data_IF_926306334124
#
_entry.id   IF_926306334124
#
_cell.length_a   1.000
_cell.length_b   1.000
_cell.length_c   1.000
_cell.angle_alpha   90.00
_cell.angle_beta   90.00
_cell.angle_gamma   90.00
#
_symmetry.space_group_name_H-M   'P 1'
#
loop_
_entity.id
_entity.type
_entity.pdbx_description
1 polymer ?
#
# COMPACT_ATOMS: atom_id res chain seq x y z
N UNK A 1 -12.74 21.82 15.07
CA UNK A 1 -12.87 20.08 14.17
C UNK A 1 -11.78 19.30 14.37
N UNK A 2 -11.94 18.06 15.21
CA UNK A 2 -10.97 17.92 14.83
C UNK A 2 -10.93 16.23 13.61
N UNK A 3 -10.62 16.75 12.72
CA UNK A 3 -10.05 15.34 11.47
C UNK A 3 -10.11 14.28 12.30
N UNK A 4 -10.70 13.15 11.63
CA UNK A 4 -10.68 11.55 12.14
C UNK A 4 -9.33 11.18 11.60
N UNK A 5 -8.18 10.94 12.48
CA UNK A 5 -6.97 10.83 11.93
C UNK A 5 -6.92 9.15 11.03
N UNK A 6 -6.45 9.15 10.18
CA UNK A 6 -6.37 8.11 9.21
C UNK A 6 -5.71 7.03 9.60
N UNK A 7 -6.31 5.79 9.80
CA UNK A 7 -4.86 4.72 10.31
C UNK A 7 -3.80 4.69 9.52
N UNK A 8 -2.73 4.62 9.94
CA UNK A 8 -1.55 4.72 9.38
C UNK A 8 -0.96 3.10 8.80
N UNK A 9 -1.84 2.74 8.41
CA UNK A 9 -1.80 1.46 7.49
C UNK A 9 -2.77 1.86 6.02
N UNK A 10 -3.84 2.82 6.20
CA UNK A 10 -4.70 2.91 5.64
C UNK A 10 -3.80 4.32 4.44
N UNK A 11 -2.98 4.81 5.32
CA UNK A 11 -2.55 6.25 4.99
C UNK A 11 -1.45 5.63 4.03
N UNK A 12 -0.62 4.60 4.25
CA UNK A 12 0.80 4.29 3.36
C UNK A 12 -0.11 3.44 2.10
N UNK A 13 -0.97 2.57 2.17
CA UNK A 13 -1.69 1.82 1.25
C UNK A 13 -2.07 3.24 0.00
N UNK A 14 -2.86 4.02 0.32
CA UNK A 14 -3.46 5.14 -0.16
C UNK A 14 -2.28 6.04 -1.02
N UNK A 15 -0.99 6.13 -0.01
CA UNK A 15 0.12 6.87 -0.76
C UNK A 15 0.72 6.05 -1.65
N UNK A 16 0.76 4.73 -1.54
CA UNK A 16 1.11 3.48 -2.68
C UNK A 16 0.04 3.79 -3.77
N UNK A 17 -1.42 4.21 -4.14
CA UNK A 17 -2.19 4.20 -4.54
C UNK A 17 -1.59 5.73 -5.68
N UNK A 18 -1.53 6.48 -4.84
CA UNK A 18 -1.10 7.75 -5.41
C UNK A 18 0.65 7.69 -6.26
N UNK A 19 1.36 7.10 -5.73
CA UNK A 19 2.78 6.55 -6.38
C UNK A 19 2.36 6.22 -7.43
N UNK A 20 1.70 4.50 -7.93
CA UNK A 20 1.61 3.78 -8.83
C UNK A 20 0.41 4.76 -9.98
N UNK A 21 -0.09 5.51 -9.74
CA UNK A 21 -1.00 6.73 -10.84
C UNK A 21 -0.01 7.40 -11.21
N UNK A 22 0.98 8.25 -10.11
CA UNK A 22 1.95 9.14 -10.41
C UNK A 22 2.68 8.61 -11.27
N UNK A 23 3.38 7.51 -11.25
CA UNK A 23 4.11 6.67 -11.86
C UNK A 23 3.65 6.20 -13.39
N UNK A 24 2.36 5.86 -13.06
CA UNK A 24 1.56 5.28 -14.54
C UNK A 24 1.29 6.90 -15.70
N UNK A 25 0.81 8.03 -14.72
CA UNK A 25 1.36 9.32 -16.09
C UNK A 25 2.41 9.75 -16.19
N UNK A 26 3.23 9.60 -15.09
CA UNK A 26 5.02 9.86 -15.81
C UNK A 26 5.16 9.23 -17.27
N UNK A 27 4.70 7.85 -16.96
CA UNK A 27 5.18 7.19 -18.45
C UNK A 27 4.47 7.43 -19.92
N UNK A 28 3.09 8.65 -19.49
CA UNK A 28 2.88 9.24 -20.78
C UNK A 28 3.07 10.08 -21.43
N UNK A 29 3.96 10.85 -20.38
CA UNK A 29 4.39 12.15 -20.21
C UNK A 29 5.64 12.66 -21.03
N UNK A 30 6.40 11.64 -20.05
CA UNK A 30 7.87 11.71 -19.82
C UNK A 30 8.73 10.71 -21.00
N UNK A 31 9.04 11.32 -22.15
CA UNK A 31 10.19 10.75 -23.07
C UNK A 31 11.52 9.47 -22.20
N UNK A 32 10.59 8.42 -21.42
CA UNK A 32 11.90 7.39 -20.82
C UNK A 32 12.07 6.29 -21.38
N UNK A 33 11.87 6.42 -23.08
CA UNK A 33 12.59 5.79 -23.76
C UNK A 33 13.16 5.92 -24.54
N UNK A 34 14.63 5.41 -24.81
CA UNK A 34 15.83 6.04 -25.77
C UNK A 34 15.57 5.07 -26.98
N UNK A 35 15.22 5.74 -28.19
CA UNK A 35 15.48 4.71 -29.48
C UNK A 35 16.20 5.48 -29.68
N UNK A 36 17.63 4.35 -29.84
CA UNK A 36 18.94 4.38 -31.19
C UNK A 36 18.53 3.76 -32.53
N UNK A 37 18.78 5.10 -33.54
CA UNK A 37 18.26 5.35 -34.62
C UNK A 37 19.63 4.11 -35.16
N UNK A 38 20.15 2.86 -35.60
CA UNK A 38 20.79 2.62 -35.98
C UNK A 38 21.96 3.08 -37.41
N UNK A 39 21.01 3.34 -38.05
CA UNK A 39 21.61 3.88 -39.27
C UNK A 39 22.57 5.27 -39.17
N UNK A 40 21.93 5.97 -38.31
CA UNK A 40 22.06 7.37 -37.89
C UNK A 40 22.96 7.76 -36.81
N UNK A 41 22.86 6.86 -35.78
CA UNK A 41 23.44 6.86 -34.14
C UNK A 41 22.63 7.83 -33.23
N UNK A 42 21.94 8.67 -33.82
CA UNK A 42 21.04 9.55 -32.96
C UNK A 42 20.03 8.86 -31.85
N UNK A 43 19.81 9.48 -30.75
CA UNK A 43 19.37 8.67 -29.43
C UNK A 43 18.10 10.07 -29.64
N UNK A 44 16.73 8.82 -29.68
CA UNK A 44 15.87 10.34 -29.94
C UNK A 44 14.80 9.61 -28.69
N UNK A 45 14.86 10.22 -27.54
CA UNK A 45 13.70 9.95 -26.64
C UNK A 45 12.51 10.17 -26.96
N UNK A 46 12.02 9.25 -26.91
CA UNK A 46 10.41 8.72 -27.14
C UNK A 46 9.39 8.71 -25.72
N UNK A 47 7.88 8.98 -25.91
CA UNK A 47 7.09 8.66 -24.56
C UNK A 47 6.90 7.25 -25.35
N UNK A 48 6.40 6.46 -24.08
CA UNK A 48 5.85 4.68 -23.90
C UNK A 48 4.91 4.71 -24.92
N UNK A 49 3.89 5.84 -25.62
CA UNK A 49 2.75 5.78 -26.12
C UNK A 49 3.25 6.47 -27.26
N UNK A 50 4.16 7.23 -28.03
CA UNK A 50 4.80 7.44 -29.08
C UNK A 50 5.34 6.11 -29.85
N UNK A 51 5.83 5.29 -28.91
CA UNK A 51 6.74 4.28 -29.16
C UNK A 51 6.06 2.69 -29.76
N UNK A 52 4.76 3.20 -29.21
CA UNK A 52 3.00 2.10 -29.92
C UNK A 52 3.20 0.82 -29.46
N UNK A 53 4.11 1.09 -27.96
CA UNK A 53 4.31 -0.41 -26.87
C UNK A 53 2.75 -0.91 -26.29
N UNK A 54 1.65 -0.77 -26.37
CA UNK A 54 0.48 -0.59 -25.91
C UNK A 54 0.37 -1.50 -25.30
N UNK A 55 0.96 -2.65 -24.76
CA UNK A 55 0.79 -4.02 -23.96
C UNK A 55 1.27 -3.85 -22.79
N UNK A 56 2.73 -2.67 -23.33
CA UNK A 56 3.89 -2.54 -21.94
C UNK A 56 2.69 -1.82 -21.17
N UNK A 57 2.05 -0.69 -21.81
CA UNK A 57 1.38 0.07 -21.13
C UNK A 57 -0.37 -0.57 -20.24
N UNK A 58 -0.65 -1.56 -20.47
CA UNK A 58 -2.15 -2.50 -20.15
C UNK A 58 -1.34 -2.91 -19.16
N UNK A 59 0.58 -3.43 -19.35
CA UNK A 59 1.12 -3.91 -18.20
C UNK A 59 1.43 -3.16 -16.93
N UNK A 60 1.22 -2.03 -17.03
CA UNK A 60 1.76 -1.10 -15.99
C UNK A 60 0.86 -0.23 -15.16
N UNK A 61 -0.81 -0.93 -15.53
CA UNK A 61 -1.67 -0.81 -14.71
C UNK A 61 -1.84 -2.40 -13.80
N UNK A 62 -0.62 -2.52 -13.87
CA UNK A 62 -0.91 -4.00 -12.71
C UNK A 62 -0.67 -3.15 -11.44
N UNK A 63 0.41 -2.37 -11.18
CA UNK A 63 0.62 -1.90 -10.11
C UNK A 63 -0.79 -0.94 -9.26
N UNK A 64 -0.96 0.05 -9.97
CA UNK A 64 -2.10 0.43 -9.91
C UNK A 64 -3.80 0.08 -9.26
N UNK A 65 -3.99 -1.61 -10.29
CA UNK A 65 -5.25 -2.03 -9.97
C UNK A 65 -4.45 -3.14 -8.74
N UNK A 66 -3.71 -3.35 -8.36
CA UNK A 66 -3.00 -4.14 -6.73
C UNK A 66 -2.73 -3.03 -5.84
N UNK A 67 -2.53 -1.91 -6.20
CA UNK A 67 -2.57 -0.93 -4.99
C UNK A 67 -4.12 -0.06 -4.69
N UNK A 68 -4.84 -0.44 -5.36
CA UNK A 68 -6.12 -0.28 -5.66
C UNK A 68 -7.24 -1.26 -4.46
N UNK A 69 -7.02 -2.20 -5.14
CA UNK A 69 -7.01 -3.22 -4.67
C UNK A 69 -6.90 -3.44 -2.77
N UNK A 70 -5.82 -2.88 -2.75
CA UNK A 70 -4.76 -3.12 -1.19
C UNK A 70 -6.02 -1.87 -0.36
N UNK A 71 -5.73 -0.90 -1.07
CA UNK A 71 -7.10 -0.10 -0.49
C UNK A 71 -8.07 -0.01 -0.35
N UNK A 72 -9.04 -0.38 -1.08
CA UNK A 72 -10.33 -1.45 -0.91
C UNK A 72 -10.60 -2.19 -0.03
N UNK A 73 -9.36 -3.05 0.48
CA UNK A 73 -9.00 -4.17 1.10
C UNK A 73 -9.16 -3.59 2.51
N UNK A 74 -8.65 -2.05 3.00
CA UNK A 74 -7.77 -1.55 4.04
C UNK A 74 -9.04 -0.59 4.57
N UNK A 75 -9.68 -0.77 5.40
CA UNK A 75 -10.53 -0.16 6.60
C UNK A 75 -9.86 1.59 6.88
N UNK A 76 -10.51 3.04 6.49
CA UNK A 76 -9.92 4.19 7.37
C UNK A 76 -9.15 4.36 8.07
N UNK A 77 -10.12 3.80 9.45
CA UNK A 77 -10.25 4.19 11.24
C UNK A 77 -9.30 2.86 11.54
N UNK A 78 -9.67 1.90 11.00
CA UNK A 78 -9.23 0.21 11.97
C UNK A 78 -8.48 -0.58 11.03
N UNK A 79 -8.22 -1.57 12.00
CA UNK A 79 -6.83 -2.37 11.57
C UNK A 79 -7.91 -3.05 10.25
N UNK A 80 -7.00 -3.68 9.71
CA UNK A 80 -7.22 -4.36 8.64
C UNK A 80 -8.06 -5.51 9.05
N UNK A 81 -8.68 -6.63 8.73
CA UNK A 81 -9.05 -7.73 9.01
C UNK A 81 -7.73 -8.96 8.35
N UNK A 82 -8.25 -10.12 8.33
CA UNK A 82 -7.20 -10.97 7.77
C UNK A 82 -7.17 -11.50 6.66
N UNK A 83 -8.03 -11.11 6.09
CA UNK A 83 -8.51 -11.39 4.34
C UNK A 83 -7.82 -9.89 3.90
N UNK A 84 -8.02 -8.76 4.25
CA UNK A 84 -6.90 -7.34 4.00
C UNK A 84 -5.99 -7.30 4.36
N UNK A 85 -5.44 -8.23 5.08
CA UNK A 85 -3.92 -8.71 5.51
C UNK A 85 -3.20 -9.26 4.57
N UNK A 86 -3.78 -10.63 4.48
CA UNK A 86 -3.36 -11.19 2.70
C UNK A 86 -3.54 -10.42 1.43
N UNK A 87 -4.43 -10.03 1.22
CA UNK A 87 -4.57 -8.32 0.44
C UNK A 87 -3.55 -7.73 0.23
N UNK A 88 -2.94 -7.12 1.03
CA UNK A 88 -1.87 -6.34 1.02
C UNK A 88 -0.83 -6.87 0.64
N UNK A 89 -0.45 -7.94 1.47
CA UNK A 89 0.42 -8.89 1.19
C UNK A 89 1.01 -9.55 -0.11
N UNK A 90 -0.33 -9.97 -0.97
CA UNK A 90 0.03 -10.41 -1.64
C UNK A 90 0.23 -9.64 -3.13
N UNK A 91 -0.27 -8.26 -3.03
CA UNK A 91 -0.45 -6.86 -3.60
C UNK A 91 1.24 -6.41 -3.45
N UNK A 92 1.42 -6.24 -2.62
CA UNK A 92 3.17 -6.20 -2.18
C UNK A 92 4.31 -7.40 -2.83
N UNK A 93 4.07 -8.44 -2.73
CA UNK A 93 4.28 -9.59 -3.51
C UNK A 93 4.60 -9.30 -5.10
N UNK A 94 3.09 -9.21 -5.59
CA UNK A 94 2.93 -8.95 -6.89
C UNK A 94 3.44 -7.80 -7.62
N UNK A 95 3.94 -6.48 -6.89
CA UNK A 95 4.17 -5.53 -6.74
C UNK A 95 5.82 -5.45 -7.24
N UNK A 96 6.26 -6.28 -6.34
CA UNK A 96 8.01 -6.47 -6.02
C UNK A 96 8.48 -7.11 -7.38
N UNK A 97 7.64 -8.26 -7.60
CA UNK A 97 7.85 -9.27 -9.25
C UNK A 97 7.62 -8.22 -10.28
N UNK A 98 6.76 -7.28 -10.15
CA UNK A 98 6.33 -6.34 -11.64
C UNK A 98 7.65 -5.71 -11.65
N UNK A 99 8.18 -5.02 -10.69
CA UNK A 99 9.16 -4.05 -10.45
C UNK A 99 10.50 -4.85 -10.96
N UNK A 100 10.91 -6.32 -10.59
CA UNK A 100 12.25 -6.83 -11.22
C UNK A 100 12.35 -7.19 -12.25
N UNK A 101 10.79 -7.48 -12.90
CA UNK A 101 10.61 -7.90 -14.18
C UNK A 101 10.81 -6.73 -14.91
N UNK A 102 10.45 -5.56 -14.91
CA UNK A 102 10.42 -4.52 -15.79
C UNK A 102 11.62 -3.54 -15.42
N UNK A 103 12.62 -3.61 -14.37
CA UNK A 103 13.38 -2.92 -13.63
C UNK A 103 14.47 -1.80 -14.92
N UNK A 104 14.79 -2.41 -15.97
CA UNK A 104 15.36 -2.21 -17.41
C UNK A 104 14.64 -1.25 -17.88
N UNK A 105 13.44 -0.92 -17.47
CA UNK A 105 12.68 -0.39 -18.75
C UNK A 105 12.17 0.78 -17.70
N UNK A 106 10.76 0.58 -17.01
CA UNK A 106 9.93 1.41 -16.65
C UNK A 106 9.53 1.10 -14.57
N UNK A 107 10.00 -0.23 -14.48
CA UNK A 107 9.59 -0.57 -13.10
C UNK A 107 10.12 0.02 -12.02
N UNK A 108 11.48 1.09 -12.05
CA UNK A 108 12.18 1.75 -11.14
C UNK A 108 10.70 2.78 -10.56
N UNK A 109 10.28 3.34 -11.57
CA UNK A 109 9.36 4.16 -11.34
C UNK A 109 8.54 3.85 -10.33
N UNK A 110 7.75 2.39 -10.30
CA UNK A 110 7.30 2.09 -9.39
C UNK A 110 7.71 1.49 -8.00
N UNK A 111 8.77 1.89 -7.49
CA UNK A 111 9.69 1.62 -6.23
C UNK A 111 9.17 2.19 -5.03
N UNK A 112 8.65 3.42 -5.12
CA UNK A 112 8.26 4.46 -4.15
C UNK A 112 6.65 3.23 -3.92
N UNK A 113 5.87 2.77 -4.45
CA UNK A 113 4.66 2.21 -4.72
C UNK A 113 5.22 0.84 -3.73
N UNK A 114 6.34 0.23 -4.40
CA UNK A 114 6.59 -1.01 -3.44
C UNK A 114 7.25 -0.81 -2.11
N UNK A 115 7.55 0.50 -1.97
CA UNK A 115 8.25 0.55 -0.63
C UNK A 115 6.88 0.56 0.48
N UNK A 116 5.88 1.75 -0.45
CA UNK A 116 4.53 2.44 0.78
C UNK A 116 3.87 1.07 1.17
N UNK A 117 3.53 -0.30 0.04
CA UNK A 117 3.14 -1.37 0.04
C UNK A 117 3.60 -2.12 1.39
N UNK A 118 5.19 -2.25 1.24
CA UNK A 118 5.95 -2.75 1.86
C UNK A 118 5.84 -2.24 3.62
N UNK A 119 5.92 -1.23 4.19
CA UNK A 119 5.55 -0.18 5.18
C UNK A 119 3.94 -0.50 5.81
N UNK A 120 2.75 -0.53 4.80
CA UNK A 120 1.36 -0.98 5.10
C UNK A 120 1.55 -2.27 5.51
N UNK A 121 1.74 -3.84 4.54
CA UNK A 121 2.40 -5.12 4.73
C UNK A 121 2.51 -5.59 6.36
N UNK A 122 3.99 -4.48 6.46
CA UNK A 122 5.13 -4.96 7.97
C UNK A 122 3.74 -4.74 9.24
N UNK A 123 3.26 -3.53 9.10
CA UNK A 123 2.61 -2.51 10.02
C UNK A 123 1.39 -2.84 9.95
N UNK A 124 0.40 -4.22 9.11
CA UNK A 124 -0.83 -4.59 9.41
C UNK A 124 -0.05 -5.98 10.24
N UNK A 125 0.63 -6.62 10.39
CA UNK A 125 1.29 -7.42 11.19
C UNK A 125 1.72 -7.75 12.75
N UNK A 126 1.85 -6.35 13.18
CA UNK A 126 2.46 -5.64 14.40
C UNK A 126 1.07 -5.34 14.81
N UNK A 127 0.37 -6.56 15.88
CA UNK A 127 -0.74 -6.75 16.66
C UNK A 127 -0.55 -5.54 17.63
N UNK A 128 -1.43 -4.46 17.39
CA UNK A 128 -1.62 -2.76 18.04
C UNK A 128 -2.15 -3.65 19.30
N UNK A 129 -1.46 -3.71 20.72
CA UNK A 129 -2.44 -3.54 22.08
C UNK A 129 -3.08 -2.58 21.56
N UNK A 130 -4.66 -3.07 21.95
CA UNK A 130 -5.37 -1.90 22.29
C UNK A 130 -4.91 -1.04 23.44
N UNK A 131 -4.61 0.38 22.43
CA UNK A 131 -4.32 1.39 23.63
C UNK A 131 -5.58 1.35 24.71
N UNK A 132 -4.66 1.58 25.99
CA UNK A 132 -5.70 1.56 26.80
C UNK A 132 -6.89 2.54 26.76
N UNK A 133 -7.98 2.87 26.33
CA UNK A 133 -9.15 4.06 26.26
C UNK A 133 -9.73 4.26 27.47
N UNK A 134 -9.06 5.54 28.50
CA UNK A 134 -9.74 5.95 29.81
C UNK A 134 -11.29 6.00 29.33
N UNK A 135 -11.88 6.03 28.26
CA UNK A 135 -13.42 6.24 27.68
C UNK A 135 -13.43 4.35 27.74
N UNK A 136 -13.13 3.55 27.86
CA UNK A 136 -13.25 2.22 27.63
C UNK A 136 -13.79 1.76 29.33
N UNK A 137 -12.04 2.02 29.59
CA UNK A 137 -11.77 2.10 31.45
C UNK A 137 -13.09 2.43 32.07
N UNK A 138 -13.67 3.63 32.45
CA UNK A 138 -14.48 4.16 32.37
C UNK A 138 -16.02 3.68 32.53
N UNK A 139 -16.00 2.95 31.39
CA UNK A 139 -17.12 2.37 30.82
C UNK A 139 -17.36 1.04 31.94
N UNK A 140 -16.29 0.29 31.92
CA UNK A 140 -16.31 -0.83 32.94
C UNK A 140 -16.11 -0.82 34.26
N UNK A 141 -15.26 0.50 34.85
CA UNK A 141 -15.64 0.76 36.15
C UNK A 141 -16.89 1.03 36.41
N UNK A 142 -17.97 2.20 35.98
CA UNK A 142 -19.32 2.22 35.85
C UNK A 142 -20.26 1.88 36.11
N UNK A 143 -20.03 0.04 35.14
CA UNK A 143 -20.49 -1.15 35.14
C UNK A 143 -20.44 -2.14 36.26
N UNK A 144 -19.10 -2.15 37.08
CA UNK A 144 -18.88 -2.80 38.04
C UNK A 144 -19.84 -2.52 39.72
N UNK A 145 -20.99 -2.59 39.39
CA UNK A 145 -22.19 -3.21 40.45
C UNK A 145 -21.63 -3.98 40.99
N UNK A 146 -21.48 -4.72 41.88
CA UNK A 146 -20.99 -5.49 43.14
C UNK A 146 -20.74 -7.55 43.22
N UNK A 147 -19.96 -7.21 44.29
CA UNK A 147 -19.78 -8.78 44.75
C UNK A 147 -18.21 -9.18 44.63
N UNK A 148 -17.39 -9.14 45.39
CA UNK A 148 -17.24 -9.38 46.78
C UNK A 148 -16.18 -10.04 47.00
N UNK A 149 -15.43 -9.97 48.08
CA UNK A 149 -14.17 -10.84 48.90
C UNK A 149 -14.64 -12.48 49.10
N UNK A 150 -13.37 -12.95 48.40
CA UNK A 150 -13.33 -14.25 49.28
C UNK A 150 -11.92 -14.52 48.73
N UNK A 151 -10.73 -13.98 49.54
CA UNK A 151 -9.79 -15.17 50.45
C UNK A 151 -9.35 -16.31 49.96
N UNK A 152 -8.47 -16.22 49.99
CA UNK A 152 -7.24 -17.83 50.02
C UNK A 152 -8.22 -19.22 50.05
N UNK A 153 -8.04 -20.38 49.44
CA UNK A 153 -7.30 -21.66 50.05
C UNK A 153 -5.80 -21.54 49.10
N UNK A 154 -4.67 -21.95 50.30
CA UNK A 154 -3.26 -22.93 49.93
C UNK A 154 -3.82 -24.46 49.73
N UNK A 155 -3.47 -24.97 48.89
CA UNK A 155 -3.29 -26.74 49.38
C UNK A 155 -1.46 -26.53 48.47
#
# INVERSE_FOLDING_TARGET
MKMPSWDRIYFFVFMATVFAAVSYVSMLVLPLVELQDLESGEVVAVTLLADGQTQLLLLCLVPIVLSVSALLATPRHHQPERAGKVNIWMSTIAVYVFVILFIFVNGILFLPTAIMLTAAAVGSHVRRREGYSPAKASAELSSGRGGGKRSRNRR
#
